data_IF_432125309127
#
_entry.id   IF_432125309127
#
_cell.length_a   1.000
_cell.length_b   1.000
_cell.length_c   1.000
_cell.angle_alpha   90.00
_cell.angle_beta   90.00
_cell.angle_gamma   90.00
#
_symmetry.space_group_name_H-M   'P 1'
#
loop_
_entity.id
_entity.type
_entity.pdbx_description
1 polymer ?
#
# COMPACT_ATOMS: atom_id res chain seq x y z
N UNK A 1 -24.40 3.16 3.61
CA UNK A 1 -22.46 3.16 4.42
C UNK A 1 -21.44 3.29 4.06
N UNK A 2 -21.10 4.52 3.40
CA UNK A 2 -20.06 4.19 2.88
C UNK A 2 -18.98 4.58 3.89
N UNK A 3 -18.69 3.74 4.75
CA UNK A 3 -18.50 3.80 6.34
C UNK A 3 -16.66 4.58 5.94
N UNK A 4 -16.30 4.19 4.76
CA UNK A 4 -14.85 4.18 3.78
C UNK A 4 -14.73 5.04 2.69
N UNK A 5 -13.88 6.27 2.69
CA UNK A 5 -13.59 6.16 1.49
C UNK A 5 -12.21 7.02 1.24
N UNK A 6 -11.40 6.17 0.61
CA UNK A 6 -10.23 6.14 0.66
C UNK A 6 -9.24 7.67 -0.03
N UNK A 7 -10.23 7.95 -1.22
CA UNK A 7 -9.68 9.34 -2.20
C UNK A 7 -10.35 10.61 -1.58
N UNK A 8 -10.80 10.94 -0.19
CA UNK A 8 -11.89 11.67 0.08
C UNK A 8 -10.71 12.93 0.16
N UNK A 9 -9.73 13.13 0.43
CA UNK A 9 -8.73 13.94 1.14
C UNK A 9 -7.15 13.99 0.18
N UNK A 10 -7.39 13.03 -1.16
CA UNK A 10 -5.68 13.33 -1.76
C UNK A 10 -6.04 14.44 -2.72
N UNK A 11 -4.82 15.27 -2.57
CA UNK A 11 -4.70 16.20 -3.39
C UNK A 11 -3.02 16.14 -3.48
N UNK A 12 -3.06 17.65 -4.55
CA UNK A 12 -1.47 17.80 -4.42
C UNK A 12 -0.39 17.66 -4.27
N UNK A 13 -1.10 17.86 -2.34
CA UNK A 13 0.14 18.19 -1.39
C UNK A 13 -0.33 16.91 -0.58
N UNK A 14 -0.55 16.03 -0.92
CA UNK A 14 -0.25 14.63 -0.29
C UNK A 14 0.96 14.20 -0.09
N UNK A 15 1.33 13.74 0.89
CA UNK A 15 3.07 12.97 1.40
C UNK A 15 3.27 12.22 0.39
N UNK A 16 4.48 11.76 -0.40
CA UNK A 16 4.89 10.77 -0.63
C UNK A 16 4.49 9.37 -0.22
N UNK A 17 3.36 8.21 -0.81
CA UNK A 17 2.92 7.63 -0.48
C UNK A 17 3.75 5.96 -0.90
N UNK A 18 4.07 4.83 0.61
CA UNK A 18 3.96 3.59 -0.30
C UNK A 18 2.84 3.00 0.13
N UNK A 19 2.04 2.79 -0.66
CA UNK A 19 1.02 1.87 -0.94
C UNK A 19 0.81 0.24 -1.32
N UNK A 20 0.63 -0.75 -0.48
CA UNK A 20 0.43 -2.27 -0.55
C UNK A 20 -0.58 -2.20 -0.45
N UNK A 21 -0.90 -3.74 -0.50
CA UNK A 21 -2.27 -4.90 -0.42
C UNK A 21 -1.38 -6.18 -0.94
N UNK A 22 -2.57 -7.16 -0.93
CA UNK A 22 -2.08 -8.41 -0.66
C UNK A 22 -3.52 -9.36 -1.73
N UNK A 23 -2.45 -10.61 -2.07
CA UNK A 23 -4.00 -11.59 -2.46
C UNK A 23 -4.74 -11.90 -2.06
N UNK A 24 -4.93 -11.99 -0.60
CA UNK A 24 -6.19 -12.75 0.22
C UNK A 24 -6.93 -10.81 0.94
N UNK A 25 -6.15 -9.78 0.65
CA UNK A 25 -6.61 -8.77 1.30
C UNK A 25 -8.25 -8.26 0.58
N UNK A 26 -9.16 -7.76 1.73
CA UNK A 26 -10.44 -7.82 1.12
C UNK A 26 -10.88 -6.28 0.80
N UNK A 27 -9.77 -5.72 1.17
CA UNK A 27 -9.72 -4.11 0.68
C UNK A 27 -8.55 -3.98 -0.64
N UNK A 28 -8.43 -5.04 -1.49
CA UNK A 28 -7.30 -4.92 -1.92
C UNK A 28 -7.77 -3.94 -3.68
N UNK A 29 -9.04 -3.75 -4.05
CA UNK A 29 -9.81 -2.95 -4.74
C UNK A 29 -9.80 -1.58 -4.38
N UNK A 30 -10.00 -1.11 -2.73
CA UNK A 30 -9.93 0.32 -2.80
C UNK A 30 -8.06 0.56 -2.77
N UNK A 31 -6.74 -0.54 -2.57
CA UNK A 31 -6.07 -0.20 -3.16
C UNK A 31 -6.08 0.61 -4.46
N UNK A 32 -6.34 0.01 -5.50
CA UNK A 32 -6.62 0.50 -7.16
C UNK A 32 -7.26 1.94 -6.96
N UNK A 33 -8.24 2.12 -6.23
CA UNK A 33 -9.09 3.39 -6.24
C UNK A 33 -8.03 4.73 -5.49
N UNK A 34 -7.42 4.43 -4.22
CA UNK A 34 -6.21 5.10 -4.17
C UNK A 34 -5.20 5.75 -5.14
N UNK A 35 -4.75 4.43 -5.78
CA UNK A 35 -3.80 4.78 -6.69
C UNK A 35 -3.82 5.66 -7.78
N UNK A 36 -5.74 5.41 -8.35
CA UNK A 36 -5.77 6.29 -8.76
C UNK A 36 -6.04 7.36 -8.63
N UNK A 37 -6.24 8.18 -7.49
CA UNK A 37 -6.15 9.12 -6.95
C UNK A 37 -4.60 10.10 -6.60
N UNK A 38 -3.94 9.15 -6.34
CA UNK A 38 -2.69 9.75 -6.02
C UNK A 38 -1.85 9.80 -7.36
N UNK A 39 -1.76 8.91 -8.37
CA UNK A 39 -1.80 9.16 -10.25
C UNK A 39 -2.08 10.73 -10.42
N UNK A 40 -4.05 11.21 -10.38
CA UNK A 40 -4.12 11.81 -10.46
C UNK A 40 -3.71 13.54 -9.95
N UNK A 41 -3.38 13.02 -8.99
CA UNK A 41 -2.87 14.87 -8.43
C UNK A 41 -1.56 14.52 -8.06
N UNK A 42 -0.61 13.54 -9.20
CA UNK A 42 0.78 13.92 -9.79
C UNK A 42 1.70 13.57 -8.18
N UNK A 43 1.01 12.72 -6.69
CA UNK A 43 1.53 12.20 -5.78
C UNK A 43 2.78 11.19 -5.47
N UNK A 44 3.93 11.54 -5.40
CA UNK A 44 4.51 10.19 -5.75
C UNK A 44 4.16 8.91 -4.69
N UNK A 45 4.21 8.09 -5.24
CA UNK A 45 4.24 6.52 -4.86
C UNK A 45 4.68 5.76 -5.47
N UNK A 46 4.44 4.63 -4.73
CA UNK A 46 4.99 2.97 -4.87
C UNK A 46 4.07 2.67 -4.86
N UNK A 47 3.40 1.66 -5.60
CA UNK A 47 2.53 0.54 -5.47
C UNK A 47 3.03 -0.76 -5.07
N UNK A 48 3.44 -1.52 -4.29
CA UNK A 48 2.85 -2.66 -4.25
C UNK A 48 2.10 -3.90 -4.14
N UNK A 49 2.04 -5.26 -4.46
CA UNK A 49 1.16 -6.29 -3.89
C UNK A 49 1.93 -7.32 -4.20
N UNK A 50 1.13 -8.17 -2.81
CA UNK A 50 2.09 -9.43 -2.11
C UNK A 50 1.25 -10.25 -2.23
N UNK A 51 2.05 -11.37 -2.69
CA UNK A 51 1.27 -12.89 -2.52
C UNK A 51 0.34 -12.71 -3.93
N UNK A 52 -0.26 -14.07 -4.52
CA UNK A 52 -0.26 -14.64 -6.08
C UNK A 52 -1.65 -15.82 -5.43
N UNK A 53 -2.18 -16.44 -6.17
CA UNK A 53 -3.09 -17.43 -6.60
C UNK A 53 -2.98 -18.60 -5.70
N UNK A 54 -1.87 -18.56 -5.47
CA UNK A 54 -1.28 -19.74 -4.28
C UNK A 54 -1.08 -19.52 -2.90
N UNK A 55 -0.39 -18.22 -3.12
CA UNK A 55 -0.01 -17.53 -1.63
C UNK A 55 -0.83 -16.81 -1.08
N UNK A 56 -2.11 -17.02 -0.73
CA UNK A 56 -3.03 -16.10 -0.25
C UNK A 56 -2.46 -14.84 1.41
N UNK A 57 -2.01 -13.99 0.79
CA UNK A 57 -1.84 -12.86 1.69
C UNK A 57 -2.66 -12.41 2.93
N UNK A 58 -3.13 -12.46 3.83
CA UNK A 58 -4.21 -11.65 4.71
C UNK A 58 -4.22 -10.09 4.62
N UNK A 59 -5.78 -9.45 5.07
CA UNK A 59 -5.21 -7.75 5.40
C UNK A 59 -4.11 -8.11 6.54
N UNK A 60 -3.37 -7.08 6.13
CA UNK A 60 -1.99 -6.63 7.47
C UNK A 60 -1.35 -7.68 7.45
N UNK A 61 -1.02 -8.11 6.55
CA UNK A 61 0.07 -9.37 6.75
C UNK A 61 1.40 -8.78 7.21
N UNK A 62 1.78 -7.36 6.42
CA UNK A 62 2.93 -7.11 7.36
C UNK A 62 3.16 -7.19 8.68
N UNK A 63 1.90 -7.02 9.58
CA UNK A 63 2.14 -7.38 11.03
C UNK A 63 3.16 -8.62 11.44
N UNK A 64 2.81 -9.27 10.81
CA UNK A 64 3.53 -11.11 11.29
C UNK A 64 4.91 -10.86 10.33
N UNK A 65 5.94 -10.48 11.09
CA UNK A 65 7.23 -9.95 11.52
C UNK A 65 7.97 -11.21 11.22
N UNK A 66 7.21 -12.79 11.63
CA UNK A 66 8.12 -14.12 11.62
C UNK A 66 7.54 -14.48 9.95
N UNK A 67 7.00 -13.99 9.40
CA UNK A 67 6.86 -14.51 7.76
C UNK A 67 7.93 -14.06 6.53
N UNK A 68 8.28 -14.39 5.96
CA UNK A 68 9.25 -13.82 5.32
C UNK A 68 8.73 -12.58 3.68
N UNK A 69 7.41 -12.92 3.84
CA UNK A 69 6.69 -12.16 3.27
C UNK A 69 6.05 -10.34 4.10
N UNK A 70 6.16 -11.07 5.08
CA UNK A 70 5.93 -9.64 5.84
C UNK A 70 7.54 -8.89 6.28
N UNK A 71 8.19 -9.70 6.69
CA UNK A 71 10.05 -9.02 6.30
C UNK A 71 10.12 -8.23 5.14
N UNK A 72 9.80 -8.56 4.19
CA UNK A 72 10.20 -8.26 2.65
C UNK A 72 9.35 -7.00 2.47
N UNK A 73 8.04 -7.23 3.01
CA UNK A 73 7.36 -5.64 2.85
C UNK A 73 7.60 -4.64 3.56
N UNK A 74 8.23 -4.91 4.78
CA UNK A 74 8.53 -3.95 6.23
C UNK A 74 9.94 -3.58 5.43
N UNK A 75 11.13 -4.83 4.70
CA UNK A 75 12.02 -3.47 3.88
C UNK A 75 11.60 -2.58 3.03
N UNK A 76 10.90 -3.45 1.97
CA UNK A 76 10.41 -2.40 0.95
C UNK A 76 10.09 -0.81 1.24
N UNK A 77 8.96 -0.94 2.63
CA UNK A 77 8.47 0.47 2.72
C UNK A 77 9.78 0.96 3.35
N UNK A 78 10.47 0.81 4.41
CA UNK A 78 11.88 0.91 4.90
C UNK A 78 12.59 1.89 3.77
N UNK A 79 13.35 1.43 3.06
CA UNK A 79 13.85 1.36 1.25
C UNK A 79 13.06 2.46 0.85
N UNK A 80 12.01 2.41 0.65
CA UNK A 80 11.31 3.90 -0.01
C UNK A 80 10.90 5.06 0.86
N UNK A 81 11.05 5.06 1.92
CA UNK A 81 11.02 6.17 3.12
C UNK A 81 12.13 6.61 3.17
N UNK A 82 13.31 5.83 3.36
CA UNK A 82 14.73 6.50 3.09
C UNK A 82 15.35 7.24 2.64
N UNK A 83 14.32 6.79 1.17
CA UNK A 83 14.67 7.45 0.31
C UNK A 83 14.36 9.68 0.45
N UNK A 84 13.39 9.69 1.23
CA UNK A 84 13.32 11.13 1.74
C UNK A 84 13.64 11.32 3.11
N UNK A 85 14.64 10.81 3.61
CA UNK A 85 15.19 11.30 5.06
C UNK A 85 16.65 11.39 5.09
N UNK A 86 16.81 12.84 4.72
CA UNK A 86 18.13 13.82 4.60
C UNK A 86 18.67 14.05 5.86
#
# INVERSE_FOLDING_TARGET
MALMNVTAHVTENFPPVFLMTASGDFLKEQALLMASALTKHNVPFLYRFYGDSQNLLPYVFHCDMRSEDGKQCNQDECDYFLKFCK
#
